data_IF_315323686280
#
_entry.id   IF_315323686280
#
_cell.length_a   1.000
_cell.length_b   1.000
_cell.length_c   1.000
_cell.angle_alpha   90.00
_cell.angle_beta   90.00
_cell.angle_gamma   90.00
#
_symmetry.space_group_name_H-M   'P 1'
#
loop_
_entity.id
_entity.type
_entity.pdbx_description
1 polymer ?
#
# COMPACT_ATOMS: atom_id res chain seq x y z
N UNK A 1 -14.64 8.27 19.56
CA UNK A 1 -12.91 8.37 19.93
C UNK A 1 -12.67 10.10 19.23
N UNK A 2 -12.30 10.65 20.32
CA UNK A 2 -12.01 12.01 20.13
C UNK A 2 -11.21 12.13 19.37
N UNK A 3 -11.04 13.14 18.24
CA UNK A 3 -9.64 13.27 17.44
C UNK A 3 -9.63 14.95 17.36
N UNK A 4 -7.73 15.01 17.42
CA UNK A 4 -7.73 16.81 17.92
C UNK A 4 -7.54 17.02 15.78
N UNK A 5 -8.42 18.08 15.47
CA UNK A 5 -8.04 18.51 14.11
C UNK A 5 -7.03 19.65 14.34
N UNK A 6 -6.40 20.02 13.70
CA UNK A 6 -4.72 20.92 13.42
C UNK A 6 -5.60 21.95 11.76
N UNK A 7 -5.99 21.35 10.99
CA UNK A 7 -6.14 22.40 9.91
C UNK A 7 -8.16 22.06 9.85
N UNK A 8 -8.28 22.79 9.42
CA UNK A 8 -9.94 22.93 9.66
C UNK A 8 -10.31 23.49 8.34
N UNK A 9 -9.44 23.44 7.25
CA UNK A 9 -9.69 23.95 5.81
C UNK A 9 -9.83 22.83 4.40
N UNK A 10 -9.65 20.97 5.30
CA UNK A 10 -10.10 20.41 4.91
C UNK A 10 -11.42 19.55 4.88
N UNK A 11 -11.51 18.61 3.83
CA UNK A 11 -12.70 17.88 3.98
C UNK A 11 -12.81 17.02 5.47
N UNK A 12 -13.43 16.99 6.50
CA UNK A 12 -13.50 16.49 7.92
C UNK A 12 -13.58 14.48 7.27
N UNK A 13 -12.97 14.14 8.11
CA UNK A 13 -13.08 12.16 8.07
C UNK A 13 -14.04 11.85 8.50
N UNK A 14 -15.02 11.29 8.07
CA UNK A 14 -16.34 11.15 8.68
C UNK A 14 -16.08 9.85 9.62
N UNK A 15 -15.20 9.16 9.34
CA UNK A 15 -15.12 7.84 10.33
C UNK A 15 -13.96 7.81 10.64
N UNK A 16 -13.76 6.58 11.87
CA UNK A 16 -12.39 6.45 12.49
C UNK A 16 -12.38 4.52 12.07
N UNK A 17 -11.23 4.49 11.01
CA UNK A 17 -11.49 2.95 10.51
C UNK A 17 -10.42 1.88 11.49
N UNK A 18 -11.15 0.83 12.74
CA UNK A 18 -10.00 -0.16 13.26
C UNK A 18 -10.09 -1.07 12.41
N UNK A 19 -8.68 -1.25 11.77
CA UNK A 19 -8.32 -2.26 10.77
C UNK A 19 -7.45 -3.18 11.41
N UNK A 20 -7.86 -4.33 11.54
CA UNK A 20 -6.98 -5.83 12.05
C UNK A 20 -6.95 -6.79 11.44
N UNK A 21 -5.93 -7.58 11.76
CA UNK A 21 -6.03 -9.09 10.96
C UNK A 21 -7.10 -9.89 11.74
N UNK A 22 -7.41 -11.25 11.23
CA UNK A 22 -8.10 -12.10 12.32
C UNK A 22 -7.07 -12.59 13.37
N UNK A 23 -7.22 -12.47 14.69
CA UNK A 23 -6.24 -13.26 15.16
C UNK A 23 -6.26 -14.30 15.18
N UNK A 24 -4.95 -15.21 15.12
CA UNK A 24 -4.99 -16.83 16.04
C UNK A 24 -5.38 -17.15 16.99
N UNK A 25 -5.92 -18.52 17.90
CA UNK A 25 -6.59 -18.07 18.97
C UNK A 25 -5.73 -18.52 19.96
N UNK A 26 -5.74 -17.37 21.14
CA UNK A 26 -4.77 -16.93 21.95
C UNK A 26 -4.00 -15.46 22.02
N UNK A 27 -3.85 -15.50 20.55
CA UNK A 27 -3.10 -14.08 20.08
C UNK A 27 -3.72 -12.52 20.26
N UNK A 28 -2.96 -12.03 20.98
CA UNK A 28 -3.05 -10.13 20.68
C UNK A 28 -3.58 -10.08 19.52
N UNK A 29 -4.40 -8.93 19.25
CA UNK A 29 -4.57 -8.72 17.94
C UNK A 29 -4.40 -7.49 17.82
N UNK A 30 -3.46 -6.95 16.85
CA UNK A 30 -2.95 -5.81 16.69
C UNK A 30 -4.05 -4.78 15.74
N UNK A 31 -4.60 -3.97 16.29
CA UNK A 31 -5.22 -3.15 15.81
C UNK A 31 -4.95 -1.52 15.43
N UNK A 32 -5.08 -1.45 14.05
CA UNK A 32 -4.59 0.10 13.91
C UNK A 32 -5.99 1.12 13.73
N UNK A 33 -5.75 2.17 13.75
CA UNK A 33 -6.84 3.37 13.85
C UNK A 33 -6.53 3.98 12.51
N UNK A 34 -6.99 4.33 11.24
CA UNK A 34 -7.32 5.12 10.53
C UNK A 34 -8.50 6.09 9.71
N UNK A 35 -8.49 7.57 9.71
CA UNK A 35 -9.17 8.35 9.56
C UNK A 35 -9.72 7.90 7.58
N UNK A 36 -11.02 8.09 7.65
CA UNK A 36 -11.76 7.96 6.42
C UNK A 36 -12.91 8.80 6.12
N UNK A 37 -13.17 8.84 4.59
CA UNK A 37 -14.23 8.90 4.41
C UNK A 37 -15.27 7.59 3.71
N UNK A 38 -16.44 7.66 4.47
CA UNK A 38 -17.59 6.93 3.72
C UNK A 38 -17.18 6.61 2.20
N UNK A 39 -17.75 7.93 1.68
CA UNK A 39 -17.97 7.83 0.32
C UNK A 39 -17.06 7.10 -0.61
N UNK A 40 -15.42 7.62 -0.39
CA UNK A 40 -14.10 7.12 -1.18
C UNK A 40 -14.47 5.48 -0.64
N UNK A 41 -14.89 4.57 0.40
CA UNK A 41 -14.89 3.16 0.54
C UNK A 41 -15.67 2.72 -0.20
N UNK A 42 -17.28 3.68 -0.14
CA UNK A 42 -18.26 3.02 -0.88
C UNK A 42 -18.48 3.04 -2.43
N UNK A 43 -17.80 4.01 -2.79
CA UNK A 43 -17.08 4.21 -4.33
C UNK A 43 -16.16 3.17 -4.94
N UNK A 44 -15.53 2.29 -3.96
CA UNK A 44 -14.50 1.51 -4.40
C UNK A 44 -14.52 0.05 -4.14
N UNK A 45 -15.07 0.32 -2.59
CA UNK A 45 -15.24 -1.26 -2.39
C UNK A 45 -16.20 -2.32 -2.29
N UNK A 46 -17.08 -2.50 -3.22
CA UNK A 46 -18.30 -3.22 -3.78
C UNK A 46 -18.56 -4.51 -2.38
N UNK A 47 -17.58 -4.98 -1.80
CA UNK A 47 -17.93 -6.47 -0.22
C UNK A 47 -18.16 -5.26 0.60
N UNK A 48 -17.69 -4.16 0.85
CA UNK A 48 -18.19 -3.16 1.94
C UNK A 48 -19.11 -3.14 2.62
N UNK A 49 -19.93 -3.37 3.54
CA UNK A 49 -21.15 -2.92 4.28
C UNK A 49 -21.00 -1.69 4.49
N UNK A 50 -22.43 -0.72 3.97
CA UNK A 50 -22.84 0.62 4.49
C UNK A 50 -22.59 0.67 5.99
N UNK A 51 -21.11 1.92 6.14
CA UNK A 51 -21.04 2.30 7.04
C UNK A 51 -22.50 3.26 7.80
N UNK A 52 -22.22 3.08 8.90
CA UNK A 52 -23.03 3.85 9.52
C UNK A 52 -23.14 5.43 9.04
N UNK A 53 -24.23 6.27 9.26
CA UNK A 53 -24.59 7.61 9.22
C UNK A 53 -23.64 8.39 10.02
N UNK A 54 -22.95 9.07 9.31
CA UNK A 54 -21.99 9.91 9.81
C UNK A 54 -21.18 11.44 9.16
N UNK A 55 -21.80 12.27 9.78
CA UNK A 55 -21.37 14.09 9.31
C UNK A 55 -21.15 14.92 10.54
N UNK A 56 -19.50 14.39 10.92
CA UNK A 56 -18.82 15.19 11.78
C UNK A 56 -18.66 16.85 11.17
N UNK A 57 -19.58 17.67 12.09
CA UNK A 57 -19.05 18.92 11.53
C UNK A 57 -17.56 19.53 11.76
N UNK A 58 -16.81 20.29 10.67
CA UNK A 58 -15.85 20.65 10.93
C UNK A 58 -16.05 21.78 12.12
N UNK A 59 -14.68 21.23 13.59
CA UNK A 59 -14.53 22.24 14.38
C UNK A 59 -14.15 23.89 14.02
N UNK A 60 -15.03 24.75 14.95
CA UNK A 60 -14.71 26.09 14.70
C UNK A 60 -13.33 26.54 14.80
N UNK A 61 -12.75 26.07 15.61
CA UNK A 61 -10.92 26.45 16.28
C UNK A 61 -10.42 25.14 16.10
N UNK A 62 -9.39 25.11 15.14
CA UNK A 62 -8.25 24.37 15.47
C UNK A 62 -7.50 23.89 16.61
N UNK A 63 -7.46 22.40 16.81
CA UNK A 63 -7.32 22.23 18.16
C UNK A 63 -8.69 21.72 19.05
N UNK A 64 -10.01 21.85 18.63
CA UNK A 64 -11.06 21.31 18.85
C UNK A 64 -11.36 20.09 18.66
N UNK A 65 -11.77 19.60 19.93
CA UNK A 65 -11.79 17.64 19.77
C UNK A 65 -13.09 17.75 18.73
N UNK A 66 -13.08 16.98 17.93
CA UNK A 66 -14.00 15.79 17.15
C UNK A 66 -14.24 14.54 17.42
N UNK A 67 -15.87 14.47 18.16
CA UNK A 67 -16.20 12.73 17.99
C UNK A 67 -16.80 12.25 16.57
N UNK A 68 -15.95 11.23 16.35
CA UNK A 68 -16.41 10.29 14.71
C UNK A 68 -16.31 9.21 15.17
N UNK A 69 -17.40 8.02 14.34
CA UNK A 69 -17.70 6.78 15.05
C UNK A 69 -16.53 6.14 14.59
N UNK A 70 -15.91 5.12 15.43
CA UNK A 70 -14.52 3.79 14.89
C UNK A 70 -15.76 2.79 14.94
N UNK A 71 -14.88 2.44 13.33
CA UNK A 71 -15.99 0.88 12.94
C UNK A 71 -14.77 -0.07 12.36
N UNK A 72 -14.93 -1.33 12.97
CA UNK A 72 -14.19 -2.54 13.08
C UNK A 72 -14.29 -2.70 11.61
N UNK A 73 -12.92 -3.04 10.93
CA UNK A 73 -12.71 -3.46 9.69
C UNK A 73 -11.81 -4.43 9.75
N UNK A 74 -11.99 -5.98 9.50
CA UNK A 74 -11.40 -7.21 9.66
C UNK A 74 -10.57 -7.45 7.90
N UNK A 75 -9.99 -7.42 7.63
CA UNK A 75 -9.14 -7.99 6.57
C UNK A 75 -7.71 -9.06 6.90
N UNK A 76 -7.38 -9.68 5.51
CA UNK A 76 -6.45 -10.49 5.50
C UNK A 76 -5.49 -10.02 5.91
N UNK A 77 -5.11 -8.95 5.46
CA UNK A 77 -3.25 -8.00 5.81
C UNK A 77 -3.75 -7.40 6.33
N UNK A 78 -3.83 -6.72 7.47
CA UNK A 78 -4.07 -5.44 7.79
C UNK A 78 -3.08 -4.30 7.84
N UNK A 79 -1.71 -4.43 7.93
CA UNK A 79 -0.60 -3.70 7.65
C UNK A 79 -0.87 -3.12 5.89
N UNK A 80 -1.10 -3.84 5.18
CA UNK A 80 -1.11 -3.00 4.12
C UNK A 80 -2.15 -2.00 3.61
N UNK A 81 -3.24 -2.06 4.61
CA UNK A 81 -4.04 -1.29 4.26
C UNK A 81 -3.70 0.08 3.92
N UNK A 82 -3.11 0.90 4.94
CA UNK A 82 -2.68 2.39 4.63
C UNK A 82 -1.92 2.33 3.23
N UNK A 83 -1.02 1.54 2.53
CA UNK A 83 -1.36 1.51 0.90
C UNK A 83 -2.26 1.54 0.26
N UNK A 84 -3.36 0.64 0.16
CA UNK A 84 -4.73 0.15 -0.27
C UNK A 84 -5.22 2.09 -0.37
N UNK A 85 -6.01 2.37 1.40
CA UNK A 85 -6.58 3.76 1.49
C UNK A 85 -5.53 5.22 0.68
N UNK A 86 -4.60 5.11 0.71
CA UNK A 86 -3.49 6.20 -0.01
C UNK A 86 -3.80 5.80 -1.47
N UNK A 87 -4.03 4.51 -2.07
CA UNK A 87 -3.92 4.86 -3.47
C UNK A 87 -5.57 4.81 -4.05
N UNK A 88 -6.68 4.73 -3.00
CA UNK A 88 -7.79 5.05 -3.08
C UNK A 88 -8.30 6.58 -3.23
N UNK A 89 -7.65 7.09 -2.14
CA UNK A 89 -7.72 8.72 -2.50
C UNK A 89 -6.89 9.75 -3.43
N UNK A 90 -5.47 9.13 -3.42
CA UNK A 90 -4.84 9.93 -4.59
C UNK A 90 -4.85 8.98 -6.20
N UNK A 91 -5.86 7.66 -6.26
CA UNK A 91 -5.40 7.20 -7.76
C UNK A 91 -4.14 7.28 -8.87
N UNK A 92 -2.80 7.43 -7.46
CA UNK A 92 -1.75 7.75 -7.97
C UNK A 92 -0.84 6.63 -8.00
N UNK A 93 -0.71 5.61 -9.33
CA UNK A 93 -0.22 4.02 -9.38
C UNK A 93 1.04 4.54 -9.24
N UNK A 94 2.24 5.40 -9.86
CA UNK A 94 3.42 5.95 -9.26
C UNK A 94 3.67 5.98 -7.45
N UNK A 95 2.84 6.34 -6.83
CA UNK A 95 3.08 6.33 -5.52
C UNK A 95 2.83 5.05 -4.49
N UNK A 96 2.02 4.20 -5.39
CA UNK A 96 1.50 3.00 -5.02
C UNK A 96 2.88 1.66 -5.19
N UNK A 97 3.35 1.74 -6.33
CA UNK A 97 4.43 1.57 -6.62
C UNK A 97 5.31 1.76 -6.18
N UNK A 98 5.71 2.58 -5.71
CA UNK A 98 7.24 3.09 -5.00
C UNK A 98 6.58 2.86 -3.28
N UNK A 99 5.51 2.38 -2.66
CA UNK A 99 5.52 1.84 -1.72
C UNK A 99 5.40 0.92 -1.63
N UNK A 100 5.03 -0.14 -2.28
CA UNK A 100 4.98 -1.79 -2.58
C UNK A 100 6.52 -2.32 -2.90
N UNK A 101 7.11 -1.53 -3.53
CA UNK A 101 9.04 -1.95 -4.06
C UNK A 101 9.63 -1.34 -2.97
N UNK A 102 10.69 -1.66 -2.56
CA UNK A 102 12.11 -1.37 -1.71
C UNK A 102 12.80 -0.05 -2.68
N UNK A 103 13.01 0.84 -2.25
CA UNK A 103 13.97 1.97 -2.74
C UNK A 103 15.06 1.57 -3.22
N UNK A 104 15.16 1.74 -4.52
CA UNK A 104 16.21 0.98 -5.29
C UNK A 104 17.45 2.74 -5.15
N UNK A 105 18.84 1.88 -5.10
CA UNK A 105 19.94 2.60 -5.28
C UNK A 105 19.60 3.73 -6.50
N UNK A 106 19.49 5.39 -6.30
CA UNK A 106 19.73 6.29 -7.26
C UNK A 106 20.97 5.98 -7.94
N UNK A 107 21.05 5.90 -9.50
CA UNK A 107 21.74 6.07 -10.44
C UNK A 107 21.87 7.72 -11.05
N UNK A 108 22.90 8.44 -10.14
CA UNK A 108 23.33 9.33 -10.35
C UNK A 108 23.36 10.30 -12.45
N UNK A 109 23.81 9.25 -13.00
CA UNK A 109 23.33 8.79 -14.45
C UNK A 109 22.75 8.56 -15.09
N UNK A 110 20.66 8.57 -14.21
CA UNK A 110 20.07 7.78 -15.22
C UNK A 110 19.46 8.78 -15.92
N UNK A 111 19.47 8.44 -17.24
CA UNK A 111 19.01 9.17 -18.51
C UNK A 111 17.53 8.91 -18.10
N UNK A 112 17.00 10.13 -18.51
CA UNK A 112 15.48 10.59 -18.87
C UNK A 112 14.67 9.18 -19.59
N UNK A 113 13.99 8.39 -19.24
CA UNK A 113 13.24 7.76 -20.19
C UNK A 113 12.38 7.86 -20.80
N UNK A 114 12.93 7.33 -21.80
CA UNK A 114 11.71 8.05 -23.26
C UNK A 114 10.44 7.07 -23.21
N UNK A 115 9.58 7.99 -22.48
CA UNK A 115 8.65 6.97 -21.69
C UNK A 115 7.15 6.57 -23.42
N UNK A 116 7.43 7.26 -24.20
CA UNK A 116 7.11 6.97 -25.31
C UNK A 116 6.81 5.79 -26.18
N UNK A 117 7.73 4.87 -25.40
CA UNK A 117 7.69 3.28 -26.31
C UNK A 117 7.49 2.21 -25.60
N UNK A 118 6.97 1.31 -25.41
CA UNK A 118 6.44 0.17 -24.37
C UNK A 118 7.57 -0.66 -24.02
N UNK A 119 8.65 -0.52 -25.12
CA UNK A 119 9.72 -1.23 -25.42
C UNK A 119 10.97 -0.88 -23.99
N UNK A 120 10.92 0.82 -23.81
CA UNK A 120 11.78 1.74 -23.32
C UNK A 120 11.33 1.15 -22.00
N UNK A 121 10.15 1.15 -21.82
CA UNK A 121 9.19 0.87 -20.39
C UNK A 121 9.90 0.33 -19.89
N UNK A 122 9.69 -1.15 -20.73
CA UNK A 122 10.01 -2.82 -20.37
C UNK A 122 11.68 -3.12 -19.72
N UNK A 123 12.55 -2.06 -20.37
CA UNK A 123 13.73 -2.35 -20.02
C UNK A 123 13.80 -1.41 -18.89
N UNK A 124 13.20 -0.37 -18.95
CA UNK A 124 13.59 0.25 -17.46
C UNK A 124 13.19 -0.55 -16.22
N UNK A 125 11.87 -1.21 -16.26
CA UNK A 125 11.53 -2.14 -15.39
C UNK A 125 12.43 -2.52 -15.02
N UNK A 126 13.04 -3.51 -15.92
CA UNK A 126 14.47 -4.95 -15.92
C UNK A 126 15.39 -4.02 -15.30
N UNK A 127 16.19 -3.10 -15.15
CA UNK A 127 17.50 -2.14 -14.67
C UNK A 127 16.95 -2.25 -13.43
N UNK A 128 15.75 -1.62 -13.31
CA UNK A 128 15.09 -1.29 -11.68
C UNK A 128 15.23 -2.89 -10.61
N UNK A 129 14.58 -3.52 -11.80
CA UNK A 129 14.65 -4.80 -10.54
C UNK A 129 16.12 -5.74 -10.51
N UNK A 130 16.92 -5.45 -11.33
CA UNK A 130 18.43 -5.79 -10.95
C UNK A 130 19.20 -4.66 -9.81
N UNK A 131 18.85 -3.35 -9.69
CA UNK A 131 19.17 -2.23 -9.43
C UNK A 131 18.32 -2.98 -7.61
N UNK A 132 17.62 -3.11 -7.75
CA UNK A 132 16.85 -3.55 -6.41
C UNK A 132 17.17 -5.29 -5.93
N UNK A 133 17.75 -5.86 -6.59
CA UNK A 133 17.97 -7.23 -6.04
C UNK A 133 19.83 -7.24 -6.12
N UNK A 134 20.09 -6.24 -6.23
CA UNK A 134 21.73 -5.98 -6.17
C UNK A 134 21.87 -5.53 -4.82
N UNK A 135 20.35 -4.47 -4.40
CA UNK A 135 20.99 -4.05 -2.77
C UNK A 135 20.36 -4.63 -1.98
N UNK A 136 19.33 -5.47 -1.91
CA UNK A 136 18.16 -5.97 -1.13
C UNK A 136 18.92 -7.88 -0.87
N UNK A 137 18.69 -7.82 0.61
CA UNK A 137 18.61 -9.33 0.49
C UNK A 137 17.64 -10.21 0.08
N UNK A 138 17.65 -11.55 -0.09
CA UNK A 138 16.99 -12.08 -0.28
C UNK A 138 15.50 -12.03 0.62
N UNK A 139 15.89 -12.01 2.05
CA UNK A 139 14.13 -11.88 2.82
C UNK A 139 13.92 -10.79 2.92
N UNK A 140 14.56 -9.45 2.20
CA UNK A 140 13.79 -8.43 2.57
C UNK A 140 12.79 -8.55 0.61
N UNK A 141 12.81 -8.97 -0.06
CA UNK A 141 12.33 -9.17 -1.28
C UNK A 141 11.43 -10.33 -0.97
N UNK A 142 11.76 -11.11 -0.31
CA UNK A 142 10.27 -12.62 0.28
C UNK A 142 9.45 -11.41 1.28
N UNK A 143 9.55 -10.49 2.18
CA UNK A 143 8.81 -10.23 3.10
C UNK A 143 8.05 -8.84 2.34
N UNK A 144 8.59 -8.37 1.28
CA UNK A 144 7.99 -7.42 -0.07
C UNK A 144 6.82 -8.57 -0.71
N UNK A 145 6.97 -9.43 -0.97
CA UNK A 145 6.31 -10.24 -1.50
C UNK A 145 5.08 -10.42 -1.30
N UNK A 146 5.62 -10.96 -0.03
CA UNK A 146 4.33 -10.97 0.58
C UNK A 146 3.29 -9.77 1.62
N UNK A 147 4.23 -8.85 1.61
CA UNK A 147 2.83 -7.82 1.84
C UNK A 147 2.47 -7.37 0.60
N UNK A 148 3.18 -7.24 -1.30
CA UNK A 148 1.72 -7.56 -2.23
C UNK A 148 0.75 -8.22 -1.80
N UNK A 149 1.24 -9.79 -1.54
CA UNK A 149 0.35 -10.63 -1.96
C UNK A 149 -0.83 -10.32 -0.89
N UNK A 150 -0.48 -9.69 0.60
CA UNK A 150 -1.49 -9.27 1.58
C UNK A 150 -2.21 -8.08 0.82
N UNK A 151 -1.63 -7.13 -0.03
CA UNK A 151 -2.76 -6.13 -0.59
C UNK A 151 -3.47 -6.65 -1.45
N UNK A 152 -3.05 -7.91 -2.51
CA UNK A 152 -3.88 -8.38 -3.48
C UNK A 152 -5.14 -9.07 -2.74
N UNK A 153 -4.78 -9.45 -1.29
CA UNK A 153 -5.89 -10.57 -0.46
C UNK A 153 -7.32 -9.21 0.16
N UNK A 154 -6.11 -8.12 0.78
CA UNK A 154 -7.35 -7.21 0.98
C UNK A 154 -8.32 -6.43 -0.21
N UNK A 155 -7.50 -6.20 -1.19
CA UNK A 155 -8.40 -5.74 -2.97
C UNK A 155 -9.52 -6.60 -2.83
N UNK A 156 -9.49 -8.25 -3.21
CA UNK A 156 -9.95 -9.23 -3.66
C UNK A 156 -11.11 -9.01 -2.11
N UNK A 157 -11.02 -9.22 -0.76
CA UNK A 157 -12.24 -9.12 -0.06
C UNK A 157 -12.52 -7.83 0.40
N UNK A 158 -12.08 -6.68 0.26
CA UNK A 158 -13.27 -5.15 -0.46
C UNK A 158 -13.45 -5.05 -1.63
N UNK A 159 -13.32 -6.08 -2.21
CA UNK A 159 -14.08 -6.10 -3.87
C UNK A 159 -13.74 -4.49 -4.62
N UNK A 160 -12.59 -4.70 -4.85
CA UNK A 160 -12.05 -3.39 -5.59
C UNK A 160 -11.97 -3.62 -6.75
N UNK A 161 -12.67 -2.94 -7.67
CA UNK A 161 -12.53 -2.91 -9.26
C UNK A 161 -12.22 -1.55 -10.07
N UNK A 162 -10.34 -1.89 -9.57
CA UNK A 162 -9.92 -0.77 -10.49
C UNK A 162 -8.51 -1.15 -11.08
N UNK A 163 -9.03 -1.24 -12.81
CA UNK A 163 -7.51 -2.26 -13.49
C UNK A 163 -6.25 -1.51 -13.40
N UNK A 164 -6.22 -0.29 -13.41
CA UNK A 164 -4.99 0.59 -12.92
C UNK A 164 -4.33 -0.30 -11.50
N UNK A 165 -4.73 -0.44 -10.25
CA UNK A 165 -4.23 -1.04 -9.39
C UNK A 165 -4.05 -2.17 -9.77
N UNK A 166 -4.96 -3.30 -10.02
CA UNK A 166 -4.32 -4.36 -10.66
C UNK A 166 -2.98 -4.70 -11.24
N UNK A 167 -3.08 -4.32 -12.27
CA UNK A 167 -1.83 -3.94 -12.88
C UNK A 167 -0.92 -3.05 -12.76
N UNK A 168 -0.66 -2.10 -11.47
CA UNK A 168 0.24 -1.68 -10.70
C UNK A 168 0.86 -2.57 -9.99
N UNK A 169 -0.31 -3.47 -8.84
CA UNK A 169 0.41 -4.92 -7.84
C UNK A 169 0.69 -5.97 -8.75
N UNK A 170 0.61 -6.26 -10.35
CA UNK A 170 0.93 -7.12 -10.92
C UNK A 170 2.43 -6.51 -11.55
N UNK A 171 2.91 -5.23 -11.64
CA UNK A 171 4.22 -4.96 -12.35
C UNK A 171 5.25 -5.10 -10.74
N UNK A 172 4.94 -4.85 -9.80
CA UNK A 172 5.31 -4.78 -8.51
C UNK A 172 5.47 -5.92 -8.24
N UNK A 173 4.55 -7.19 -8.22
CA UNK A 173 5.19 -8.77 -8.15
C UNK A 173 6.28 -8.79 -9.12
N UNK A 174 6.18 -9.18 -10.44
CA UNK A 174 6.54 -9.14 -11.77
C UNK A 174 8.08 -8.59 -11.30
N UNK A 175 8.17 -7.12 -10.56
CA UNK A 175 9.68 -6.56 -10.63
C UNK A 175 10.57 -7.44 -9.57
N UNK A 176 9.80 -7.79 -8.12
CA UNK A 176 10.04 -8.01 -6.98
C UNK A 176 10.67 -9.67 -7.46
N UNK A 177 10.15 -10.52 -7.93
CA UNK A 177 10.57 -11.89 -8.56
C UNK A 177 11.63 -11.49 -9.52
N UNK A 178 11.39 -10.81 -10.03
CA UNK A 178 13.11 -10.85 -11.13
C UNK A 178 14.12 -10.23 -10.19
N UNK A 179 14.22 -9.40 -8.83
CA UNK A 179 15.03 -8.78 -8.61
C UNK A 179 15.27 -9.99 -6.95
N UNK A 180 14.17 -10.79 -6.97
CA UNK A 180 14.99 -11.65 -5.53
C UNK A 180 15.86 -12.82 -6.68
N UNK A 181 15.34 -13.22 -7.57
CA UNK A 181 16.08 -14.01 -8.95
C UNK A 181 17.84 -13.67 -8.53
N UNK A 182 17.80 -12.49 -8.83
CA UNK A 182 19.06 -11.86 -8.78
C UNK A 182 19.53 -11.12 -7.53
N UNK A 183 19.05 -11.32 -6.39
CA UNK A 183 19.80 -11.20 -5.44
C UNK A 183 20.10 -12.67 -4.56
N UNK A 184 19.51 -13.81 -5.23
CA UNK A 184 19.12 -15.00 -4.56
C UNK A 184 20.49 -15.63 -5.61
N UNK A 185 20.92 -15.61 -6.61
CA UNK A 185 22.16 -15.53 -7.42
C UNK A 185 23.49 -14.86 -6.84
N UNK A 186 23.22 -13.48 -6.74
CA UNK A 186 24.49 -12.92 -6.07
C UNK A 186 24.62 -13.16 -4.72
N UNK A 187 24.01 -13.94 -3.38
CA UNK A 187 24.70 -14.56 -2.53
C UNK A 187 24.84 -15.62 -2.36
N UNK A 188 24.28 -16.75 -3.58
CA UNK A 188 25.09 -18.37 -3.86
C UNK A 188 26.61 -17.54 -4.32
N UNK A 189 27.11 -16.91 -4.91
CA UNK A 189 27.82 -16.63 -6.04
C UNK A 189 28.83 -15.94 -4.92
N UNK A 190 28.64 -15.56 -3.77
CA UNK A 190 29.35 -15.06 -2.45
C UNK A 190 29.81 -16.59 -1.79
N UNK A 191 28.62 -17.17 -1.02
CA UNK A 191 29.32 -18.50 -0.62
C UNK A 191 30.61 -19.24 -1.19
N UNK A 192 30.35 -19.25 -2.79
CA UNK A 192 31.21 -20.34 -3.39
C UNK A 192 32.26 -20.06 -3.44
N UNK A 193 32.71 -18.50 -3.03
CA UNK A 193 33.84 -17.96 -2.96
C UNK A 193 34.41 -17.87 -1.86
N UNK A 194 33.86 -18.26 -0.60
CA UNK A 194 34.23 -18.39 0.78
C UNK A 194 34.91 -19.50 1.07
#
# INVERSE_FOLDING_TARGET
MDAIVSDVSGSMPTHMMAVYSRPEAGEKCKVMVYPIHSIVLAAHCANLSALPPSKPNAPETPGAPVTIPVVPLCLPHAESFPILSTYLYSKRPTNLLSALLPPAPRDPNQQPIDKTSAASMTRALRERAVAIGSAHSPNVLVERCAHVSGLWHNVCALGVYDDVLWRTMDVAWETLLVALGVSVRGARALVERS
#
